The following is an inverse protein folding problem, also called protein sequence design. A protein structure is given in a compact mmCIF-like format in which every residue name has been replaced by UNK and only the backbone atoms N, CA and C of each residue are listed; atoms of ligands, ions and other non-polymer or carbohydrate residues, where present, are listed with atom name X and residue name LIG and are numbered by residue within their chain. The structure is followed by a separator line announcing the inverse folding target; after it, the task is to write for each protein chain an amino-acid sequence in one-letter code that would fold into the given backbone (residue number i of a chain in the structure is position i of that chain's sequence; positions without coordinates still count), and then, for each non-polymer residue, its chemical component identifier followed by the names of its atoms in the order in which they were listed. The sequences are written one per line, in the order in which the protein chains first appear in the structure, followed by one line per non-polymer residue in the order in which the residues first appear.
data_IF_140750166703
#
_entry.id   IF_140750166703
#
_cell.length_a   1.000
_cell.length_b   1.000
_cell.length_c   1.000
_cell.angle_alpha   90.00
_cell.angle_beta   90.00
_cell.angle_gamma   90.00
#
_symmetry.space_group_name_H-M   'P 1'
#
loop_
_entity.id
_entity.type
_entity.pdbx_description
1 polymer ?
#
# COMPACT_ATOMS: atom_id res chain seq x y z
N UNK A 1 18.57 10.67 0.37
CA UNK A 1 20.50 10.60 -0.55
C UNK A 1 20.86 9.46 -1.24
N UNK A 2 20.43 9.19 -2.39
CA UNK A 2 20.80 7.87 -3.22
C UNK A 2 22.03 8.46 -4.19
N UNK A 3 22.45 7.31 -4.22
CA UNK A 3 23.73 6.88 -4.78
C UNK A 3 24.76 8.33 -4.92
N UNK A 4 26.41 8.02 -4.30
CA UNK A 4 27.81 8.53 -4.91
C UNK A 4 28.27 7.03 -5.15
N UNK A 5 28.80 6.73 -6.61
CA UNK A 5 29.66 5.47 -6.45
C UNK A 5 31.21 5.68 -5.93
N UNK A 6 31.79 4.85 -4.87
CA UNK A 6 32.65 4.74 -4.30
C UNK A 6 33.00 3.55 -4.30
N UNK A 7 34.10 3.38 -4.82
CA UNK A 7 34.88 2.10 -4.97
C UNK A 7 36.03 2.45 -3.63
N UNK A 8 36.38 1.31 -3.20
CA UNK A 8 36.85 1.17 -2.08
C UNK A 8 38.03 0.39 -2.54
N UNK A 9 39.63 0.29 -2.39
CA UNK A 9 40.97 0.02 -2.66
C UNK A 9 40.80 -1.60 -3.00
N UNK A 10 39.89 -2.33 -2.69
CA UNK A 10 40.47 -3.87 -2.43
C UNK A 10 39.38 -4.65 -2.85
N UNK A 11 38.63 -4.15 -4.10
CA UNK A 11 38.35 -5.40 -5.01
C UNK A 11 36.93 -6.35 -4.41
N UNK A 12 36.27 -5.98 -2.73
CA UNK A 12 35.21 -6.28 -2.06
C UNK A 12 34.25 -6.09 -2.87
N UNK A 13 33.00 -6.64 -2.93
CA UNK A 13 32.20 -5.64 -3.08
C UNK A 13 31.44 -4.80 -1.90
N UNK A 14 31.34 -3.98 -1.79
CA UNK A 14 30.70 -3.18 -1.20
C UNK A 14 29.16 -2.94 -0.85
N UNK A 15 28.27 -3.86 -0.48
CA UNK A 15 27.43 -3.89 -0.31
C UNK A 15 27.02 -2.67 0.89
N UNK A 16 26.79 -1.58 -0.05
CA UNK A 16 26.39 -0.46 0.82
C UNK A 16 24.57 -0.96 1.31
N UNK A 17 24.53 -0.44 2.29
CA UNK A 17 23.58 -0.94 3.68
C UNK A 17 22.81 -0.01 2.92
N UNK A 18 21.48 -0.47 1.95
CA UNK A 18 20.68 0.44 1.17
C UNK A 18 19.26 1.29 2.10
N UNK A 19 18.89 0.02 3.05
CA UNK A 19 17.95 0.59 3.96
C UNK A 19 18.22 -0.75 5.58
N UNK A 20 18.04 -0.23 6.20
CA UNK A 20 17.76 -1.00 7.70
C UNK A 20 16.02 -1.23 7.51
N UNK A 21 15.19 -2.02 7.55
CA UNK A 21 14.40 -2.33 8.20
C UNK A 21 14.45 -3.25 9.31
N UNK A 22 13.13 -3.03 10.07
CA UNK A 22 12.83 -3.62 11.96
C UNK A 22 11.44 -4.31 11.59
N UNK A 23 12.01 -5.43 11.14
CA UNK A 23 10.74 -6.21 11.52
C UNK A 23 10.16 -6.52 12.58
N UNK A 24 8.84 -5.77 12.75
CA UNK A 24 8.30 -6.31 14.27
C UNK A 24 7.93 -7.85 14.81
N UNK A 25 8.40 -7.99 16.06
CA UNK A 25 8.69 -9.81 16.21
C UNK A 25 7.19 -10.47 16.23
N UNK A 26 5.67 -9.12 16.49
CA UNK A 26 4.73 -9.99 16.21
C UNK A 26 4.12 -9.85 14.50
N UNK A 27 5.31 -9.98 13.62
CA UNK A 27 5.18 -10.02 12.16
C UNK A 27 5.35 -11.25 12.30
N UNK A 28 4.52 -12.69 11.64
CA UNK A 28 4.95 -13.99 11.34
C UNK A 28 5.37 -13.94 10.01
N UNK A 29 4.74 -13.51 9.10
CA UNK A 29 4.72 -13.56 7.52
C UNK A 29 4.92 -11.95 7.12
N UNK A 30 6.22 -11.73 7.17
CA UNK A 30 6.33 -10.49 6.65
C UNK A 30 6.37 -10.15 5.26
N UNK A 31 5.63 -9.09 4.27
CA UNK A 31 5.82 -8.47 3.33
C UNK A 31 6.13 -7.11 3.87
N UNK A 32 7.24 -7.17 2.80
CA UNK A 32 8.16 -5.91 2.97
C UNK A 32 7.74 -5.19 1.32
N UNK A 33 6.76 -3.69 1.46
CA UNK A 33 6.74 -2.91 0.80
C UNK A 33 8.26 -1.68 1.03
N UNK A 34 8.81 -1.42 -0.32
CA UNK A 34 9.67 -0.32 -0.74
C UNK A 34 8.52 0.58 -1.78
N UNK A 35 8.90 1.93 -1.34
CA UNK A 35 8.40 2.55 -2.16
C UNK A 35 9.32 4.30 -1.81
N UNK A 36 8.63 4.89 -2.77
CA UNK A 36 9.54 6.53 -2.66
C UNK A 36 8.24 7.47 -1.93
N UNK A 37 9.03 8.27 -0.96
CA UNK A 37 8.43 8.92 -0.25
C UNK A 37 7.46 10.55 -1.33
N UNK A 38 7.96 10.09 -2.63
CA UNK A 38 7.17 10.97 -3.61
C UNK A 38 8.43 11.73 -4.14
N UNK A 39 9.52 12.27 -3.54
CA UNK A 39 10.34 13.20 -3.72
C UNK A 39 11.54 12.25 -4.38
N UNK A 40 11.37 11.19 -4.94
CA UNK A 40 12.54 10.32 -5.35
C UNK A 40 13.79 10.45 -4.51
N UNK A 41 13.85 11.32 -3.22
CA UNK A 41 15.28 11.52 -2.63
C UNK A 41 15.57 10.67 -1.62
N UNK A 42 14.18 10.12 -1.18
CA UNK A 42 13.77 9.42 0.39
C UNK A 42 13.24 7.67 -0.03
N UNK A 43 13.95 6.76 -0.09
CA UNK A 43 12.83 5.62 0.16
C UNK A 43 12.38 5.47 1.72
N UNK A 44 11.08 5.00 1.61
CA UNK A 44 10.50 4.42 2.34
C UNK A 44 10.02 2.96 2.12
N UNK A 45 9.92 2.21 3.79
CA UNK A 45 9.57 0.78 3.83
C UNK A 45 8.50 0.65 4.88
N UNK A 46 7.70 -0.21 4.48
CA UNK A 46 6.68 -0.67 5.28
C UNK A 46 6.78 -2.35 5.08
N UNK A 47 6.69 -2.63 6.36
CA UNK A 47 6.54 -4.07 6.83
C UNK A 47 5.04 -4.56 7.18
N UNK A 48 4.46 -5.33 6.34
CA UNK A 48 2.54 -5.70 6.18
C UNK A 48 2.66 -7.07 7.21
N UNK A 49 1.74 -8.08 7.62
CA UNK A 49 1.56 -8.81 8.02
C UNK A 49 1.07 -9.18 6.92
N UNK A 50 1.24 -10.33 6.54
CA UNK A 50 0.65 -10.71 5.21
C UNK A 50 0.43 -12.08 5.34
N UNK A 51 0.39 -13.27 6.88
CA UNK A 51 -0.03 -14.46 7.31
C UNK A 51 -1.53 -14.29 7.07
N UNK A 52 -2.24 -15.71 6.51
CA UNK A 52 -3.70 -16.04 6.52
C UNK A 52 -4.59 -15.61 7.21
N UNK A 53 -3.65 -15.60 8.78
CA UNK A 53 -4.56 -15.54 10.08
C UNK A 53 -4.89 -14.17 10.44
N UNK A 54 -4.10 -13.55 9.63
CA UNK A 54 -4.05 -11.43 10.45
C UNK A 54 -4.33 -10.62 9.14
N UNK A 55 -4.26 -11.64 7.73
CA UNK A 55 -4.68 -10.79 6.29
C UNK A 55 -5.13 -12.07 5.67
N UNK A 56 -6.61 -12.22 5.85
CA UNK A 56 -7.77 -13.02 5.54
C UNK A 56 -8.00 -13.39 3.93
N UNK A 57 -8.25 -14.72 3.27
CA UNK A 57 -8.79 -14.30 2.01
C UNK A 57 -10.38 -13.50 1.84
N UNK A 58 -11.10 -12.66 1.37
CA UNK A 58 -12.01 -11.92 1.33
C UNK A 58 -11.48 -10.58 1.83
N UNK A 59 -9.93 -10.44 2.12
CA UNK A 59 -10.03 -9.03 3.08
C UNK A 59 -9.29 -8.64 1.65
N UNK A 60 -9.31 -6.94 1.98
CA UNK A 60 -8.80 -5.90 1.22
C UNK A 60 -7.98 -5.24 2.80
N UNK A 61 -6.37 -4.83 2.42
CA UNK A 61 -5.74 -4.05 2.97
C UNK A 61 -5.25 -2.74 1.94
N UNK A 62 -4.98 -1.62 2.40
CA UNK A 62 -4.76 0.13 2.11
C UNK A 62 -3.41 0.29 2.72
N UNK A 63 -2.66 0.59 2.03
CA UNK A 63 -1.30 1.03 2.94
C UNK A 63 -1.15 2.55 2.18
N UNK A 64 -0.59 3.38 3.01
CA UNK A 64 -0.76 5.02 2.14
C UNK A 64 0.84 5.20 2.31
N UNK A 65 1.41 5.23 1.63
CA UNK A 65 3.09 6.18 1.39
C UNK A 65 2.91 7.34 1.62
N UNK A 66 1.71 7.88 0.99
CA UNK A 66 2.08 9.45 1.11
C UNK A 66 1.99 10.17 2.43
N UNK A 67 2.47 11.30 2.56
CA UNK A 67 2.37 12.27 4.15
C UNK A 67 0.81 12.59 4.28
N UNK A 68 -0.27 12.64 3.02
CA UNK A 68 -1.71 13.21 3.40
C UNK A 68 -2.09 12.01 4.07
N UNK A 69 -3.20 12.70 4.44
CA UNK A 69 -4.71 11.76 4.98
C UNK A 69 -5.54 11.33 3.74
N UNK A 70 -5.97 9.86 3.56
CA UNK A 70 -6.76 9.92 2.67
C UNK A 70 -8.20 9.57 2.95
N UNK A 71 -8.92 9.80 3.15
CA UNK A 71 -10.78 9.37 3.16
C UNK A 71 -11.25 9.27 1.74
N UNK A 72 -11.98 7.90 2.81
CA UNK A 72 -12.54 7.09 1.03
C UNK A 72 -13.55 6.72 1.64
N UNK A 73 -13.96 5.65 0.57
CA UNK A 73 -15.27 4.89 0.55
C UNK A 73 -15.15 3.60 -0.06
N UNK A 74 -15.86 2.48 1.07
CA UNK A 74 -15.64 1.13 -0.08
C UNK A 74 -17.01 0.57 0.05
N UNK A 75 -17.45 0.40 -1.16
CA UNK A 75 -18.95 -0.29 -1.78
C UNK A 75 -19.61 1.37 -1.39
N UNK A 76 -20.45 0.84 -0.01
CA UNK A 76 -21.48 2.16 0.14
C UNK A 76 -20.77 3.58 0.62
N UNK A 77 -21.48 4.34 0.05
CA UNK A 77 -20.93 6.21 0.54
C UNK A 77 -21.20 6.20 1.99
N UNK A 78 -21.98 5.12 2.89
CA UNK A 78 -22.01 5.13 4.34
C UNK A 78 -20.77 4.34 4.52
N UNK A 79 -20.05 3.74 4.03
CA UNK A 79 -18.31 3.13 4.57
C UNK A 79 -17.25 3.84 4.66
N UNK A 80 -17.71 4.66 5.28
CA UNK A 80 -16.52 5.58 5.39
C UNK A 80 -14.86 4.97 6.05
N UNK A 81 -14.26 5.14 5.14
CA UNK A 81 -12.44 4.88 5.54
C UNK A 81 -11.59 6.19 5.68
N UNK A 82 -10.84 6.26 6.26
CA UNK A 82 -9.76 7.14 6.54
C UNK A 82 -8.00 6.13 6.46
N UNK A 83 -7.63 6.56 6.18
CA UNK A 83 -5.81 5.99 5.93
C UNK A 83 -5.32 7.29 6.57
N UNK A 84 -4.72 6.83 7.61
CA UNK A 84 -3.70 7.83 7.75
C UNK A 84 -2.20 7.70 7.14
N UNK A 85 -1.10 8.89 7.23
CA UNK A 85 0.33 8.16 7.13
C UNK A 85 0.97 7.32 7.32
N UNK A 86 1.50 6.44 6.95
CA UNK A 86 2.22 5.18 7.41
C UNK A 86 1.11 4.07 7.77
N UNK A 87 -0.24 4.69 7.69
CA UNK A 87 -0.73 3.31 8.67
C UNK A 87 -1.42 2.03 7.32
N UNK A 88 -1.57 0.63 7.84
CA UNK A 88 -2.41 0.28 7.03
C UNK A 88 -3.67 0.40 7.63
N UNK A 89 -4.78 -0.08 6.76
CA UNK A 89 -6.21 -0.24 7.08
C UNK A 89 -6.72 -1.70 6.64
N UNK A 90 -7.31 -1.92 7.26
CA UNK A 90 -7.79 -3.38 7.17
C UNK A 90 -9.20 -3.13 6.97
N UNK A 91 -9.83 -4.02 6.21
CA UNK A 91 -11.21 -4.11 5.65
C UNK A 91 -11.94 -5.44 5.59
N UNK A 92 -12.65 -5.77 6.16
CA UNK A 92 -13.14 -6.95 5.29
C UNK A 92 -14.96 -6.47 5.26
N UNK A 93 -15.60 -7.27 4.28
CA UNK A 93 -16.61 -6.86 4.28
C UNK A 93 -17.33 -8.59 3.52
N UNK A 94 -18.87 -8.63 4.34
CA UNK A 94 -19.51 -9.97 3.55
C UNK A 94 -20.43 -9.49 2.56
N UNK A 95 -19.60 -9.17 1.53
CA UNK A 95 -20.63 -9.24 0.38
C UNK A 95 -20.77 -10.15 -0.48
N UNK A 96 -22.16 -10.57 -1.12
CA UNK A 96 -22.12 -11.38 -2.01
C UNK A 96 -21.04 -11.96 -2.69
N UNK A 97 -20.61 -13.13 -2.59
CA UNK A 97 -19.22 -13.22 -3.57
C UNK A 97 -19.64 -13.30 -5.59
N UNK A 98 -18.55 -12.62 -5.65
CA UNK A 98 -19.36 -12.23 -7.51
C UNK A 98 -19.94 -10.73 -7.50
N UNK A 99 -20.09 -10.31 -6.40
CA UNK A 99 -20.65 -8.58 -6.66
C UNK A 99 -19.53 -8.03 -6.58
N UNK A 100 -19.86 -7.01 -7.15
CA UNK A 100 -18.40 -5.75 -7.74
C UNK A 100 -18.96 -4.59 -6.45
N UNK A 101 -17.30 -3.79 -5.98
CA UNK A 101 -17.55 -3.26 -5.02
C UNK A 101 -16.42 -2.39 -5.69
N UNK A 102 -16.90 -1.49 -5.43
CA UNK A 102 -16.27 0.33 -5.51
C UNK A 102 -15.51 0.35 -4.20
N UNK A 103 -14.07 1.06 -4.88
CA UNK A 103 -12.97 1.53 -3.74
C UNK A 103 -12.73 2.98 -4.34
N UNK A 104 -13.05 4.05 -3.34
CA UNK A 104 -12.73 5.35 -3.99
C UNK A 104 -11.70 6.17 -2.56
N UNK A 105 -11.13 7.02 -3.06
CA UNK A 105 -10.12 7.48 -2.38
C UNK A 105 -9.83 8.87 -2.46
N UNK A 106 -9.65 10.02 -1.61
CA UNK A 106 -10.03 11.23 -2.11
C UNK A 106 -8.56 11.92 -1.19
N UNK A 107 -7.85 12.87 -1.25
CA UNK A 107 -7.13 14.05 -0.39
C UNK A 107 -7.70 15.27 -0.04
N UNK A 108 -8.02 15.77 1.00
CA UNK A 108 -8.72 17.31 1.64
C UNK A 108 -7.37 18.30 1.31
N UNK A 109 -7.48 18.93 -0.02
CA UNK A 109 -6.60 20.16 -0.41
C UNK A 109 -7.64 21.17 -0.56
N UNK A 110 -7.14 22.43 0.40
CA UNK A 110 -7.89 24.02 0.39
C UNK A 110 -9.15 23.58 0.31
N UNK A 111 -9.60 22.46 1.59
CA UNK A 111 -10.62 22.36 1.63
C UNK A 111 -11.52 21.98 0.48
N UNK A 112 -10.97 21.72 -0.47
CA UNK A 112 -11.99 20.40 -1.86
C UNK A 112 -11.61 19.40 -1.53
N UNK A 113 -12.16 18.53 -1.56
CA UNK A 113 -12.28 16.80 -1.87
C UNK A 113 -11.86 16.26 -3.37
N UNK A 114 -10.93 16.05 -3.23
CA UNK A 114 -10.02 15.79 -4.69
C UNK A 114 -9.92 14.42 -4.55
N UNK A 115 -10.58 13.68 -5.73
CA UNK A 115 -10.58 12.27 -5.47
C UNK A 115 -9.14 12.10 -6.33
N UNK A 116 -8.48 10.92 -5.86
CA UNK A 116 -7.06 10.29 -6.26
C UNK A 116 -6.96 8.79 -6.34
N UNK A 117 -7.77 7.99 -5.90
CA UNK A 117 -8.06 6.70 -6.43
C UNK A 117 -9.35 6.32 -6.67
N UNK A 118 -9.50 5.54 -7.45
CA UNK A 118 -10.92 4.74 -7.85
C UNK A 118 -10.86 2.96 -8.60
N UNK A 119 -11.07 2.10 -8.06
CA UNK A 119 -10.72 1.07 -8.38
C UNK A 119 -12.29 0.10 -8.10
N UNK A 120 -12.90 -0.85 -9.39
CA UNK A 120 -14.14 -1.77 -8.77
C UNK A 120 -13.46 -2.83 -9.05
N UNK A 121 -13.33 -4.08 -7.73
CA UNK A 121 -12.75 -5.13 -7.68
C UNK A 121 -14.22 -5.66 -7.46
N UNK A 122 -14.30 -7.40 -7.75
CA UNK A 122 -14.94 -8.31 -6.88
C UNK A 122 -14.51 -8.65 -6.60
N UNK A 123 -16.11 -8.92 -5.14
CA UNK A 123 -15.89 -9.78 -4.07
C UNK A 123 -15.27 -10.91 -4.58
N UNK A 124 -14.34 -11.61 -3.71
CA UNK A 124 -13.72 -13.03 -4.20
C UNK A 124 -13.30 -13.77 -2.87
N UNK A 125 -13.88 -14.72 -2.39
CA UNK A 125 -13.56 -14.91 -0.74
C UNK A 125 -12.23 -15.59 -0.54
N UNK A 126 -11.66 -16.06 -2.50
CA UNK A 126 -10.61 -16.80 -2.38
C UNK A 126 -9.30 -15.68 -2.67
N UNK A 127 -9.62 -14.39 -2.50
CA UNK A 127 -8.11 -13.44 -2.84
C UNK A 127 -8.36 -12.53 -2.18
N UNK A 128 -7.38 -11.96 -1.71
CA UNK A 128 -6.91 -10.81 -0.22
C UNK A 128 -5.97 -9.76 -1.33
N UNK A 129 -6.04 -8.83 -1.23
CA UNK A 129 -5.58 -7.93 -2.42
C UNK A 129 -5.19 -6.39 -1.40
N UNK A 130 -3.30 -5.87 -1.82
CA UNK A 130 -2.87 -4.77 -0.85
C UNK A 130 -3.38 -3.53 -2.03
N UNK A 131 -3.61 -2.57 -1.70
CA UNK A 131 -3.87 -1.62 -2.34
C UNK A 131 -2.40 -0.62 -1.68
N UNK A 132 -1.26 0.07 -2.60
CA UNK A 132 -0.45 0.91 -1.93
C UNK A 132 -1.23 2.01 -2.92
N UNK A 133 -1.14 2.92 -2.19
CA UNK A 133 -1.39 4.40 -2.66
C UNK A 133 0.14 5.03 -2.15
N UNK A 134 0.79 5.69 -3.58
CA UNK A 134 2.17 6.83 -2.97
C UNK A 134 1.68 7.87 -3.58
N UNK A 135 2.77 9.01 -3.61
CA UNK A 135 2.93 10.53 -4.22
C UNK A 135 3.81 10.36 -5.30
N UNK A 136 3.82 10.64 -6.09
CA UNK A 136 4.60 11.27 -7.38
C UNK A 136 4.81 12.82 -7.47
N UNK A 137 5.67 13.38 -8.14
CA UNK A 137 5.90 14.64 -8.62
C UNK A 137 5.35 14.12 -10.08
N UNK A 138 4.65 14.51 -10.65
CA UNK A 138 4.56 15.55 -12.10
C UNK A 138 5.61 15.50 -12.98
N UNK A 139 6.23 16.35 -14.13
CA UNK A 139 6.79 16.74 -14.86
C UNK A 139 6.55 18.25 -14.58
N UNK A 140 5.68 18.47 -13.80
CA UNK A 140 5.13 20.01 -13.46
C UNK A 140 5.48 20.18 -12.15
N UNK A 141 6.51 19.38 -11.23
CA UNK A 141 6.30 19.08 -9.92
C UNK A 141 5.08 18.89 -8.75
N UNK A 142 3.74 18.89 -9.56
CA UNK A 142 2.81 18.64 -9.18
C UNK A 142 2.38 17.01 -8.49
N UNK A 143 2.32 17.12 -6.87
CA UNK A 143 1.98 15.98 -6.30
C UNK A 143 0.67 15.45 -7.10
N UNK A 144 0.89 13.60 -7.75
CA UNK A 144 -0.06 13.03 -8.04
C UNK A 144 -0.09 11.75 -7.29
N UNK A 145 -1.55 11.11 -7.10
CA UNK A 145 -1.30 10.13 -6.45
C UNK A 145 -1.17 8.79 -7.36
N UNK A 146 -0.25 8.18 -7.36
CA UNK A 146 -0.04 6.38 -8.15
C UNK A 146 -0.59 5.06 -7.12
N UNK A 147 -1.34 4.61 -7.52
CA UNK A 147 -1.58 3.32 -6.75
C UNK A 147 -1.32 1.92 -7.61
N UNK A 148 -1.31 1.30 -6.95
CA UNK A 148 -0.29 -0.35 -7.53
C UNK A 148 -1.40 -1.16 -6.44
N UNK A 149 -1.56 -2.46 -7.23
CA UNK A 149 -2.41 -3.76 -5.66
C UNK A 149 -1.67 -4.55 -6.48
N UNK A 150 -1.21 -5.60 -4.98
CA UNK A 150 -0.64 -6.81 -4.70
C UNK A 150 -1.98 -7.48 -4.35
N UNK A 151 -1.88 -9.05 -5.08
CA UNK A 151 -3.11 -9.60 -5.29
C UNK A 151 -2.54 -11.35 -5.19
N UNK A 152 -3.18 -11.42 -3.86
CA UNK A 152 -2.78 -12.92 -3.35
C UNK A 152 -4.84 -13.74 -3.45
N UNK A 153 -4.04 -15.01 -3.99
CA UNK A 153 -5.27 -16.19 -4.54
C UNK A 153 -5.23 -17.46 -4.17
N UNK A 154 -5.95 -18.20 -3.08
CA UNK A 154 -5.57 -19.11 -2.31
C UNK A 154 -5.72 -20.21 -2.96
N UNK A 155 -4.76 -21.45 -2.60
CA UNK A 155 -4.57 -22.46 -3.58
C UNK A 155 -5.92 -23.46 -3.44
N UNK A 156 -5.94 -24.08 -4.27
CA UNK A 156 -7.64 -25.17 -4.35
C UNK A 156 -7.22 -25.82 -3.48
N UNK A 157 -6.54 -26.24 -2.73
CA UNK A 157 -5.85 -27.23 -1.69
C UNK A 157 -6.20 -26.49 -0.07
N UNK A 158 -6.81 -24.97 -0.13
CA UNK A 158 -6.60 -24.50 1.25
C UNK A 158 -8.28 -24.05 1.62
N UNK A 159 -9.13 -24.87 1.24
CA UNK A 159 -10.33 -24.71 1.28
C UNK A 159 -11.24 -26.00 1.87
#
# INVERSE_FOLDING_TARGET
MLYKEGLSDEGKEIFLEAMKVVVPPSVIEPLLILAWDGTRKKGVAKVIEFSPSKFRYGSYQIVNFSQLPLGGHIGSKSNKVVCLPGKEYITSFNFEEGKAVAIVFYVRENNELKKVFGSITTHRNRKRAVYLMYPEHNKLNKTVFKSSVIVDVARASDS
#
